data_IF_220539143862
#
_entry.id   IF_220539143862
#
_cell.length_a   1.000
_cell.length_b   1.000
_cell.length_c   1.000
_cell.angle_alpha   90.00
_cell.angle_beta   90.00
_cell.angle_gamma   90.00
#
_symmetry.space_group_name_H-M   'P 1'
#
loop_
_entity.id
_entity.type
_entity.pdbx_description
1 polymer ?
#
# COMPACT_ATOMS: atom_id res chain seq x y z
N UNK A 1 2.44 -9.40 -12.59
CA UNK A 1 2.99 -7.64 -12.01
C UNK A 1 2.11 -7.66 -10.78
N UNK A 2 3.26 -7.58 -9.63
CA UNK A 2 2.69 -6.69 -8.46
C UNK A 2 2.29 -5.57 -8.26
N UNK A 3 1.90 -4.96 -6.94
CA UNK A 3 1.01 -3.89 -7.16
C UNK A 3 1.81 -2.71 -7.17
N UNK A 4 3.37 -2.86 -6.58
CA UNK A 4 4.11 -1.85 -6.28
C UNK A 4 4.87 -1.74 -8.24
N UNK A 5 4.70 -2.80 -8.89
CA UNK A 5 5.26 -2.82 -10.08
C UNK A 5 4.24 -1.79 -11.06
N UNK A 6 2.94 -1.89 -10.24
CA UNK A 6 1.84 -1.32 -11.29
C UNK A 6 1.81 0.23 -10.94
N UNK A 7 2.26 0.50 -9.66
CA UNK A 7 2.10 2.32 -9.35
C UNK A 7 3.44 2.76 -9.71
N UNK A 8 4.35 1.97 -9.81
CA UNK A 8 5.86 2.60 -10.33
C UNK A 8 6.04 2.96 -12.50
N UNK A 9 5.26 1.69 -12.69
CA UNK A 9 4.79 2.21 -13.95
C UNK A 9 3.63 3.40 -14.47
N UNK A 10 2.76 4.00 -13.60
CA UNK A 10 1.77 5.07 -13.60
C UNK A 10 2.62 6.18 -13.31
N UNK A 11 3.24 6.19 -12.41
CA UNK A 11 3.50 7.84 -11.60
C UNK A 11 5.12 8.30 -12.36
N UNK A 12 5.20 9.31 -12.12
CA UNK A 12 6.58 9.93 -12.37
C UNK A 12 7.63 9.04 -11.76
N UNK A 13 8.62 8.81 -12.75
CA UNK A 13 9.85 8.22 -11.94
C UNK A 13 10.58 8.85 -10.53
N UNK A 14 10.36 7.82 -9.52
CA UNK A 14 11.08 8.58 -8.60
C UNK A 14 9.81 9.37 -7.62
N UNK A 15 8.87 9.61 -8.09
CA UNK A 15 8.07 10.61 -7.02
C UNK A 15 6.97 9.90 -6.34
N UNK A 16 6.97 8.24 -6.12
CA UNK A 16 5.99 7.43 -4.98
C UNK A 16 6.83 7.70 -3.87
N UNK A 17 6.24 8.16 -2.64
CA UNK A 17 6.19 7.85 -1.52
C UNK A 17 5.66 6.99 -0.55
N UNK A 18 5.79 5.66 -0.42
CA UNK A 18 4.64 4.38 0.34
C UNK A 18 4.45 4.93 1.96
N UNK A 19 3.35 4.96 2.04
CA UNK A 19 2.84 5.10 3.77
C UNK A 19 2.92 4.18 4.48
N UNK A 20 2.79 4.04 5.31
CA UNK A 20 2.23 2.72 6.40
C UNK A 20 3.11 1.56 5.91
N UNK A 21 4.52 1.64 5.31
CA UNK A 21 5.20 0.22 5.43
C UNK A 21 5.22 -1.28 6.37
N UNK A 22 5.19 -0.43 7.26
CA UNK A 22 5.00 -1.19 8.47
C UNK A 22 3.50 -1.67 9.07
N UNK A 23 2.78 -1.15 8.56
CA UNK A 23 1.19 -1.87 8.90
C UNK A 23 1.07 -3.02 8.46
N UNK A 24 0.50 -4.04 9.86
CA UNK A 24 0.24 -5.45 9.66
C UNK A 24 0.12 -5.78 10.88
N UNK A 25 0.25 -7.54 11.32
CA UNK A 25 -0.36 -7.66 12.27
C UNK A 25 0.57 -8.62 12.79
N UNK A 26 0.88 -9.34 14.07
CA UNK A 26 1.40 -10.45 14.19
C UNK A 26 0.80 -11.70 14.22
N UNK A 27 1.28 -12.96 13.81
CA UNK A 27 0.13 -14.02 13.68
C UNK A 27 -0.02 -14.46 15.16
N UNK A 28 -1.17 -14.91 15.19
CA UNK A 28 -1.91 -15.11 16.96
C UNK A 28 -1.31 -16.20 17.83
N UNK A 29 -0.37 -16.97 16.57
CA UNK A 29 -0.20 -18.64 17.44
C UNK A 29 1.51 -18.49 17.81
N UNK A 30 2.02 -17.35 16.12
CA UNK A 30 3.30 -16.96 16.92
C UNK A 30 3.61 -15.52 16.22
N UNK A 31 3.70 -14.95 17.41
CA UNK A 31 4.00 -13.51 17.79
C UNK A 31 5.55 -13.29 17.11
N UNK A 32 6.56 -13.88 16.55
CA UNK A 32 7.54 -13.89 15.96
C UNK A 32 7.32 -13.35 14.19
N UNK A 33 6.25 -14.11 13.65
CA UNK A 33 6.13 -13.68 12.75
C UNK A 33 5.09 -12.72 12.11
N UNK A 34 5.45 -11.75 11.26
CA UNK A 34 4.73 -10.73 11.17
C UNK A 34 3.74 -10.59 9.19
N UNK A 35 2.90 -10.27 9.39
CA UNK A 35 1.97 -10.30 8.61
C UNK A 35 1.52 -9.15 8.22
N UNK A 36 2.50 -8.46 7.06
CA UNK A 36 1.97 -7.12 6.30
C UNK A 36 0.74 -7.10 5.71
N UNK A 37 0.13 -6.00 5.70
CA UNK A 37 -1.00 -5.69 5.39
C UNK A 37 -1.14 -5.85 3.71
N UNK A 38 -1.94 -5.85 3.22
CA UNK A 38 -2.26 -6.20 1.91
C UNK A 38 -2.13 -5.13 0.76
N UNK A 39 -2.86 -4.07 1.10
CA UNK A 39 -3.05 -2.60 0.80
C UNK A 39 -1.29 -1.60 0.50
N UNK A 40 -1.18 -1.44 -0.64
CA UNK A 40 -0.14 -0.51 -1.09
C UNK A 40 -0.74 0.51 -1.12
N UNK A 41 -0.01 1.67 -0.54
CA UNK A 41 -0.54 2.85 -1.12
C UNK A 41 0.32 4.00 -0.65
N UNK A 42 0.28 5.56 -0.86
CA UNK A 42 0.80 6.46 -0.78
C UNK A 42 0.85 7.83 -1.83
N UNK A 43 1.12 8.94 -1.92
CA UNK A 43 1.83 9.73 -2.54
C UNK A 43 2.74 9.63 -3.62
N UNK A 44 1.88 10.22 -5.00
CA UNK A 44 2.75 10.36 -5.78
C UNK A 44 2.91 11.63 -6.58
N UNK A 45 3.78 11.74 -7.55
CA UNK A 45 3.13 12.52 -9.25
C UNK A 45 2.60 11.96 -10.19
N UNK A 46 1.96 12.76 -11.30
CA UNK A 46 1.49 12.05 -12.33
C UNK A 46 1.58 13.28 -13.37
N UNK A 47 2.05 13.48 -14.50
CA UNK A 47 2.63 14.63 -15.25
C UNK A 47 2.39 15.76 -14.08
N UNK A 48 3.43 15.65 -13.60
CA UNK A 48 4.03 16.49 -12.11
C UNK A 48 2.63 17.33 -11.41
N UNK A 49 1.62 16.71 -11.55
CA UNK A 49 0.30 16.69 -10.66
C UNK A 49 0.15 15.54 -9.28
N UNK A 50 0.49 16.22 -7.85
CA UNK A 50 -0.26 15.27 -7.03
C UNK A 50 -1.10 14.58 -7.01
N UNK A 51 -0.95 13.31 -6.37
CA UNK A 51 -2.29 12.39 -6.75
C UNK A 51 -1.53 11.44 -5.26
N UNK A 52 -2.96 10.72 -4.86
CA UNK A 52 -3.43 10.27 -3.59
C UNK A 52 -3.08 8.51 -4.44
N UNK A 53 -2.41 7.48 -4.18
CA UNK A 53 -3.03 6.47 -5.05
C UNK A 53 -2.26 5.27 -4.11
N UNK A 54 -3.30 4.39 -4.30
CA UNK A 54 -3.40 2.66 -3.67
C UNK A 54 -4.02 1.42 -4.23
N UNK A 55 -3.33 0.42 -4.01
CA UNK A 55 -4.28 -0.76 -4.04
C UNK A 55 -3.77 -1.71 -3.43
N UNK A 56 -4.51 -2.97 -3.52
CA UNK A 56 -4.12 -4.82 -2.91
C UNK A 56 -3.42 -5.26 -4.06
N UNK A 57 -1.92 -5.93 -3.18
CA UNK A 57 -1.77 -6.89 -3.31
C UNK A 57 -1.89 -8.21 -3.11
N UNK A 58 -2.37 -8.55 -4.48
CA UNK A 58 -2.73 -10.03 -4.58
C UNK A 58 -2.45 -11.34 -4.36
N UNK A 59 -0.68 -10.73 -4.12
CA UNK A 59 -0.29 -12.04 -3.17
C UNK A 59 0.04 -12.07 -1.46
N UNK A 60 -0.34 -11.42 -1.06
CA UNK A 60 -0.77 -11.04 0.29
C UNK A 60 -1.85 -11.87 0.29
N UNK A 61 -2.26 -13.03 0.80
CA UNK A 61 -3.50 -13.33 1.25
C UNK A 61 -4.46 -13.22 0.02
N UNK A 62 -4.63 -13.13 -1.20
CA UNK A 62 -5.39 -12.92 -2.24
C UNK A 62 -5.88 -11.24 -2.38
N UNK A 63 -4.96 -10.46 -1.71
CA UNK A 63 -5.57 -9.11 -1.33
C UNK A 63 -6.46 -9.08 -0.09
N UNK A 64 -6.95 -10.12 0.69
CA UNK A 64 -7.72 -9.42 1.74
C UNK A 64 -6.67 -8.95 3.12
N UNK A 65 -7.14 -8.00 3.55
CA UNK A 65 -6.74 -7.91 5.07
C UNK A 65 -7.71 -6.75 5.70
N UNK A 66 -7.88 -7.67 6.86
CA UNK A 66 -8.72 -6.47 8.00
C UNK A 66 -8.28 -4.99 8.35
N UNK A 67 -6.84 -4.46 7.82
CA UNK A 67 -6.57 -3.66 8.12
C UNK A 67 -6.22 -2.89 7.22
N UNK A 68 -6.97 -3.00 5.79
CA UNK A 68 -7.09 -2.74 4.14
C UNK A 68 -7.38 -1.11 4.46
N UNK A 69 -8.86 -0.90 5.35
CA UNK A 69 -9.71 -0.04 5.44
C UNK A 69 -9.04 1.20 6.22
N UNK A 70 -8.32 1.43 7.21
CA UNK A 70 -7.60 2.32 7.99
C UNK A 70 -6.28 2.87 7.28
N UNK A 71 -5.42 2.04 6.41
CA UNK A 71 -4.77 2.25 5.47
C UNK A 71 -5.40 3.23 4.06
N UNK A 72 -6.00 2.66 3.67
CA UNK A 72 -6.98 3.13 2.31
C UNK A 72 -7.19 4.56 2.88
N UNK A 73 -7.86 4.82 3.79
CA UNK A 73 -8.71 6.06 4.60
C UNK A 73 -7.71 7.01 4.79
N UNK A 74 -6.94 6.30 5.36
CA UNK A 74 -5.49 7.73 5.80
C UNK A 74 -4.99 8.12 4.42
N UNK A 75 -4.64 7.71 3.32
CA UNK A 75 -4.09 7.84 2.12
C UNK A 75 -5.47 8.54 1.15
N UNK A 76 -6.47 8.31 1.41
CA UNK A 76 -7.36 9.17 1.35
C UNK A 76 -7.73 10.60 1.63
N UNK A 77 -7.06 10.78 2.64
CA UNK A 77 -7.36 11.98 3.63
C UNK A 77 -5.90 12.52 3.60
N UNK A 78 -4.94 12.10 2.81
CA UNK A 78 -3.73 12.73 2.11
C UNK A 78 -3.71 13.78 0.64
N UNK A 79 -5.03 12.97 -0.07
CA UNK A 79 -5.08 13.34 -1.09
C UNK A 79 -6.31 14.74 -1.15
#
# INVERSE_FOLDING_TARGET
>A
MTIRERIAKLVDPGSFEEVGQLTGRFDAADKTQFLPDAYVGGLARIDGRPVAIGGEDFTVRGGSGSENSAKSDLIQRLA
#
